data_IF_141974679380
#
_entry.id   IF_141974679380
#
_cell.length_a   1.000
_cell.length_b   1.000
_cell.length_c   1.000
_cell.angle_alpha   90.00
_cell.angle_beta   90.00
_cell.angle_gamma   90.00
#
_symmetry.space_group_name_H-M   'P 1'
#
loop_
_entity.id
_entity.type
_entity.pdbx_description
1 polymer ?
#
# COMPACT_ATOMS: atom_id res chain seq x y z
N UNK A 1 36.16 39.39 -1.60
CA UNK A 1 35.10 38.68 -2.06
C UNK A 1 33.33 39.07 -2.79
N UNK A 2 33.33 39.45 -4.18
CA UNK A 2 31.97 40.12 -4.13
C UNK A 2 30.37 39.72 -3.96
N UNK A 3 30.07 40.60 -3.25
CA UNK A 3 28.55 39.86 -2.67
C UNK A 3 27.57 39.15 -3.72
N UNK A 4 27.89 39.31 -4.89
CA UNK A 4 27.33 38.82 -5.82
C UNK A 4 27.73 37.44 -6.14
N UNK A 5 29.21 36.96 -5.70
CA UNK A 5 29.85 35.70 -6.10
C UNK A 5 29.49 34.80 -5.10
N UNK A 6 29.43 35.17 -3.51
CA UNK A 6 28.64 34.94 -2.28
C UNK A 6 27.33 34.22 -2.70
N UNK A 7 26.62 35.10 -3.35
CA UNK A 7 24.95 34.85 -3.25
C UNK A 7 24.70 33.86 -4.36
N UNK A 8 25.57 33.68 -5.70
CA UNK A 8 25.66 32.80 -6.41
C UNK A 8 25.66 31.46 -5.86
N UNK A 9 26.88 31.24 -4.95
CA UNK A 9 27.54 30.08 -4.07
C UNK A 9 26.73 29.55 -3.73
N UNK A 10 25.79 30.73 -2.36
CA UNK A 10 24.05 30.13 -1.69
C UNK A 10 23.19 29.78 -2.46
N UNK A 11 22.83 30.12 -3.97
CA UNK A 11 22.32 29.42 -4.71
C UNK A 11 22.27 27.92 -5.37
N UNK A 12 23.18 28.22 -5.69
CA UNK A 12 23.90 26.54 -5.96
C UNK A 12 24.09 25.51 -4.77
N UNK A 13 24.15 26.00 -3.63
CA UNK A 13 24.07 24.79 -2.67
C UNK A 13 22.39 24.44 -2.51
N UNK A 14 21.87 24.98 -2.89
CA UNK A 14 20.21 24.96 -2.26
C UNK A 14 19.13 23.55 -3.79
N UNK A 15 20.03 23.38 -4.35
CA UNK A 15 19.57 22.35 -5.37
C UNK A 15 19.89 20.75 -5.05
N UNK A 16 20.11 20.35 -3.91
CA UNK A 16 20.36 19.17 -4.00
C UNK A 16 19.14 18.50 -3.41
N UNK A 17 17.92 18.13 -3.12
CA UNK A 17 17.16 17.49 -3.23
C UNK A 17 17.67 15.87 -2.87
N UNK A 18 18.52 15.01 -2.44
CA UNK A 18 18.15 13.68 -2.22
C UNK A 18 16.47 13.12 -2.13
N UNK A 19 15.56 12.96 -3.16
CA UNK A 19 14.57 11.72 -2.33
C UNK A 19 14.66 10.65 -2.58
N UNK A 20 15.09 10.31 -1.02
CA UNK A 20 14.68 8.33 -0.93
C UNK A 20 13.70 7.69 -1.29
N UNK A 21 14.33 7.14 -2.06
CA UNK A 21 12.76 6.39 -3.16
C UNK A 21 12.23 5.52 -1.96
N UNK A 22 10.80 5.66 -1.28
CA UNK A 22 10.31 5.24 -0.43
C UNK A 22 9.84 3.89 -1.13
N UNK A 23 10.60 3.10 -1.68
CA UNK A 23 9.57 1.98 -1.67
C UNK A 23 11.00 1.11 -2.41
N UNK A 24 12.43 1.21 -1.87
CA UNK A 24 13.51 0.40 -2.31
C UNK A 24 14.37 0.17 -0.94
N UNK A 25 14.70 -0.95 -1.40
CA UNK A 25 15.83 -1.61 0.04
C UNK A 25 14.29 -2.51 1.10
N UNK A 26 13.18 -3.30 0.49
CA UNK A 26 12.64 -4.14 1.26
C UNK A 26 11.82 -3.76 2.54
N UNK A 27 11.56 -2.20 2.88
CA UNK A 27 10.84 -1.98 3.48
C UNK A 27 10.45 -0.64 2.34
N UNK A 28 8.97 -0.52 2.53
CA UNK A 28 8.27 0.53 2.04
C UNK A 28 6.64 0.30 2.87
N UNK A 29 6.30 1.95 1.94
CA UNK A 29 4.88 2.08 2.56
C UNK A 29 3.69 2.20 1.62
N UNK A 30 2.80 1.60 1.52
CA UNK A 30 1.35 2.12 0.74
C UNK A 30 0.50 3.09 0.86
N UNK A 31 0.27 4.34 0.66
CA UNK A 31 -0.80 4.76 1.15
C UNK A 31 -1.94 5.43 0.63
N UNK A 32 -1.61 4.71 -0.54
CA UNK A 32 -2.93 4.94 -1.84
C UNK A 32 -3.13 6.22 -2.54
N UNK A 33 -2.28 7.39 -2.08
CA UNK A 33 -2.43 8.51 -2.73
C UNK A 33 -1.45 8.99 -3.85
N UNK A 34 -0.17 7.98 -4.03
CA UNK A 34 0.55 8.30 -4.63
C UNK A 34 0.77 7.10 -5.83
N UNK A 35 1.61 6.88 -6.61
CA UNK A 35 2.01 5.50 -7.39
C UNK A 35 3.06 5.27 -6.91
N UNK A 36 3.89 5.64 -6.14
CA UNK A 36 5.48 5.02 -6.21
C UNK A 36 5.96 3.95 -5.61
N UNK A 37 4.65 3.45 -4.81
CA UNK A 37 4.98 1.76 -4.34
C UNK A 37 3.93 1.42 -4.84
N UNK A 38 2.56 1.76 -5.51
CA UNK A 38 1.61 1.27 -6.26
C UNK A 38 1.42 -0.04 -7.01
N UNK A 39 3.11 -0.15 -7.58
CA UNK A 39 3.29 -1.31 -8.52
C UNK A 39 3.74 -2.80 -7.80
N UNK A 40 3.68 -2.71 -6.34
CA UNK A 40 3.88 -3.58 -5.34
C UNK A 40 2.33 -4.45 -4.90
N UNK A 41 1.38 -3.67 -5.44
CA UNK A 41 0.12 -4.00 -5.03
C UNK A 41 -1.07 -4.54 -6.27
N UNK A 42 -1.02 -5.94 -6.27
CA UNK A 42 -1.54 -6.18 -6.91
C UNK A 42 -3.27 -6.62 -7.08
N UNK A 43 -4.26 -6.02 -7.70
CA UNK A 43 -6.04 -6.59 -7.67
C UNK A 43 -6.15 -7.07 -8.83
N UNK A 44 -6.10 -8.63 -8.80
CA UNK A 44 -6.25 -9.22 -10.27
C UNK A 44 -7.90 -9.07 -10.55
N UNK A 45 -8.23 -8.40 -11.40
CA UNK A 45 -8.85 -7.89 -12.52
C UNK A 45 -8.92 -9.12 -13.46
N UNK A 46 -8.21 -9.25 -14.07
CA UNK A 46 -8.16 -10.28 -15.36
C UNK A 46 -8.23 -11.62 -15.06
N UNK A 47 -7.95 -12.71 -14.12
CA UNK A 47 -8.36 -14.01 -13.74
C UNK A 47 -9.77 -14.16 -12.40
N UNK A 48 -9.81 -12.45 -12.25
CA UNK A 48 -10.68 -12.76 -11.01
C UNK A 48 -11.54 -11.21 -11.41
N UNK A 49 -12.38 -11.44 -12.64
CA UNK A 49 -13.20 -10.17 -12.98
C UNK A 49 -14.11 -9.76 -11.76
N UNK A 50 -15.27 -10.61 -11.12
CA UNK A 50 -15.57 -9.72 -10.06
C UNK A 50 -14.92 -9.36 -9.17
N UNK A 51 -13.68 -8.98 -8.99
CA UNK A 51 -12.78 -8.68 -7.69
C UNK A 51 -13.27 -7.13 -7.27
N UNK A 52 -13.58 -6.95 -6.28
CA UNK A 52 -14.60 -5.29 -5.68
C UNK A 52 -13.72 -4.85 -4.66
N UNK A 53 -12.54 -4.89 -4.69
CA UNK A 53 -11.09 -4.10 -4.48
C UNK A 53 -11.22 -2.78 -5.34
N UNK A 54 -10.81 -1.82 -4.59
CA UNK A 54 -10.47 -0.33 -5.66
C UNK A 54 -9.99 0.42 -4.57
N UNK A 55 -9.11 1.48 -5.29
CA UNK A 55 -8.53 2.13 -4.55
C UNK A 55 -9.15 3.66 -4.97
N UNK A 56 -9.55 4.16 -3.48
CA UNK A 56 -10.17 5.79 -3.88
C UNK A 56 -10.71 6.37 -2.67
N UNK A 57 -11.07 7.51 -2.66
CA UNK A 57 -11.82 8.07 -1.76
C UNK A 57 -12.72 7.09 -1.03
N UNK A 58 -12.79 6.99 0.34
CA UNK A 58 -13.95 6.32 0.98
C UNK A 58 -15.41 7.23 0.80
N UNK A 59 -16.67 6.61 0.07
CA UNK A 59 -17.68 7.47 0.58
C UNK A 59 -18.71 6.91 1.04
N UNK A 60 -18.81 5.81 1.70
CA UNK A 60 -19.77 4.99 2.86
C UNK A 60 -20.10 5.93 3.89
N UNK A 61 -21.14 5.73 4.76
CA UNK A 61 -21.54 6.24 5.74
C UNK A 61 -20.77 5.99 6.88
N UNK A 62 -20.32 4.78 6.58
CA UNK A 62 -19.40 4.47 8.39
C UNK A 62 -18.01 4.43 7.78
N UNK A 63 -17.66 4.28 7.02
CA UNK A 63 -16.07 4.78 6.14
C UNK A 63 -16.26 5.74 5.25
N UNK A 64 -16.15 6.85 6.07
CA UNK A 64 -15.90 8.41 5.31
C UNK A 64 -14.81 8.81 5.31
N UNK A 65 -14.08 8.23 6.09
CA UNK A 65 -12.23 9.30 5.91
C UNK A 65 -11.47 8.16 5.56
N UNK A 66 -9.78 8.42 5.24
CA UNK A 66 -8.75 7.95 4.83
C UNK A 66 -8.07 8.29 6.28
N UNK A 67 -7.27 6.98 6.22
CA UNK A 67 -6.53 7.10 7.43
C UNK A 67 -5.08 8.32 6.96
N UNK A 68 -4.25 8.06 5.77
CA UNK A 68 -3.90 9.00 5.06
C UNK A 68 -4.63 9.37 3.80
N UNK A 69 -5.02 10.63 3.86
CA UNK A 69 -5.78 11.50 3.32
C UNK A 69 -5.25 11.81 1.58
N UNK A 70 -5.94 11.39 0.57
CA UNK A 70 -7.39 11.44 0.56
C UNK A 70 -8.13 9.72 0.29
N UNK A 71 -7.11 8.53 0.21
CA UNK A 71 -7.59 7.44 -0.52
C UNK A 71 -7.69 6.05 0.11
N UNK A 72 -8.06 5.21 0.08
CA UNK A 72 -8.32 4.05 0.80
C UNK A 72 -8.03 2.79 -0.10
N UNK A 73 -7.31 1.66 0.42
CA UNK A 73 -7.82 0.52 -0.74
C UNK A 73 -9.43 -0.27 0.10
N UNK A 74 -10.32 -0.39 -0.40
CA UNK A 74 -11.49 -0.88 0.06
C UNK A 74 -12.02 -2.30 -0.84
N UNK A 75 -13.42 -2.78 -0.33
CA UNK A 75 -14.31 -4.02 -1.18
C UNK A 75 -15.32 -3.12 -1.39
N UNK A 76 -14.86 -2.11 -2.32
CA UNK A 76 -15.90 -1.35 -2.95
C UNK A 76 -16.38 0.31 -2.05
N UNK A 77 -16.13 1.24 -2.35
CA UNK A 77 -15.74 2.90 -2.11
C UNK A 77 -17.08 3.83 -1.48
N UNK A 78 -18.18 3.46 -2.84
CA UNK A 78 -19.62 3.64 -2.17
C UNK A 78 -20.57 2.52 -2.47
N UNK A 79 -20.51 1.11 -2.16
CA UNK A 79 -21.45 0.16 -1.62
C UNK A 79 -21.06 -0.74 -0.77
N UNK A 80 -21.21 -1.16 0.03
CA UNK A 80 -21.23 -2.57 0.58
C UNK A 80 -20.70 -3.78 0.15
N UNK A 81 -20.17 -4.42 0.06
CA UNK A 81 -19.71 -5.47 -0.34
C UNK A 81 -21.13 -6.54 -0.32
N UNK A 82 -21.25 -7.56 -1.05
CA UNK A 82 -21.82 -8.65 -1.53
C UNK A 82 -21.70 -9.38 -0.45
N UNK A 83 -23.02 -10.30 0.00
CA UNK A 83 -22.45 -11.97 0.29
C UNK A 83 -22.15 -12.66 -0.24
N UNK A 84 -20.69 -13.24 0.73
CA UNK A 84 -20.35 -14.54 -0.01
C UNK A 84 -18.88 -13.79 -0.94
N UNK A 85 -18.54 -12.70 -0.81
CA UNK A 85 -17.03 -11.96 -1.62
C UNK A 85 -15.94 -12.85 -0.88
N UNK A 86 -15.06 -12.59 -2.26
CA UNK A 86 -14.07 -13.59 -2.38
C UNK A 86 -12.57 -12.65 -2.85
N UNK A 87 -13.24 -11.39 -3.07
CA UNK A 87 -12.72 -10.78 -3.61
C UNK A 87 -11.03 -10.21 -2.94
N UNK A 88 -9.83 -10.47 -3.14
CA UNK A 88 -8.58 -10.46 -2.76
C UNK A 88 -7.81 -9.40 -3.44
N UNK A 89 -6.32 -8.88 -2.89
CA UNK A 89 -5.66 -7.83 -2.88
C UNK A 89 -4.19 -8.62 -2.61
N UNK A 90 -2.94 -8.65 -3.58
CA UNK A 90 -1.82 -9.21 -3.20
C UNK A 90 -0.82 -8.14 -2.87
N UNK A 91 -0.12 -7.90 -2.00
CA UNK A 91 0.88 -6.85 -1.63
C UNK A 91 2.23 -7.77 -2.16
N UNK A 92 3.36 -7.33 -2.54
CA UNK A 92 4.11 -8.56 -3.44
C UNK A 92 5.63 -7.26 -2.57
N UNK A 93 6.48 -8.21 -2.02
CA UNK A 93 7.70 -7.79 -2.05
C UNK A 93 9.09 -8.87 -2.05
N UNK A 94 9.84 -8.22 -2.55
CA UNK A 94 10.83 -8.88 -3.40
C UNK A 94 12.01 -9.59 -2.21
N UNK A 95 12.10 -10.33 -2.02
CA UNK A 95 13.05 -11.53 -0.74
C UNK A 95 14.21 -10.64 -1.10
N UNK A 96 15.06 -10.90 -2.24
CA UNK A 96 16.26 -10.21 -2.62
C UNK A 96 16.89 -8.93 -2.15
N UNK A 97 15.68 -8.16 -2.27
CA UNK A 97 15.92 -6.80 -2.26
C UNK A 97 15.67 -6.40 -0.52
N UNK A 98 15.52 -7.29 0.65
CA UNK A 98 15.49 -6.63 2.05
C UNK A 98 13.84 -7.19 2.17
N UNK A 99 13.22 -8.27 1.85
CA UNK A 99 11.91 -8.40 2.16
C UNK A 99 11.37 -9.49 3.04
N UNK A 100 12.76 -9.58 4.26
CA UNK A 100 12.75 -9.79 5.35
C UNK A 100 14.17 -9.35 5.97
N UNK A 101 13.42 -8.44 7.02
CA UNK A 101 14.56 -7.75 7.49
C UNK A 101 15.41 -8.59 8.59
N UNK A 102 17.12 -9.06 8.39
CA UNK A 102 17.81 -9.29 8.57
C UNK A 102 17.54 -10.02 10.45
N UNK A 103 17.48 -11.42 10.62
CA UNK A 103 18.06 -12.95 9.96
C UNK A 103 16.96 -13.14 9.13
N UNK A 104 15.85 -13.11 9.78
CA UNK A 104 14.50 -13.11 8.98
C UNK A 104 13.05 -13.09 8.90
N UNK A 105 12.52 -11.82 9.50
CA UNK A 105 11.59 -11.37 9.71
C UNK A 105 10.94 -10.02 8.82
N UNK A 106 9.82 -10.87 8.18
CA UNK A 106 8.47 -10.27 7.42
C UNK A 106 7.82 -9.10 8.55
N UNK A 107 7.74 -8.42 8.50
CA UNK A 107 6.61 -7.03 9.37
C UNK A 107 5.83 -6.45 8.43
N UNK A 108 4.44 -6.67 8.58
CA UNK A 108 3.28 -6.02 7.37
C UNK A 108 2.83 -5.59 9.03
N UNK A 109 3.05 -3.79 9.17
CA UNK A 109 2.00 -3.19 10.05
C UNK A 109 0.75 -2.29 9.17
N UNK A 110 -0.25 -2.08 9.16
CA UNK A 110 -1.89 -1.73 8.18
C UNK A 110 -2.46 -1.01 9.75
N UNK A 111 -3.08 0.10 8.99
CA UNK A 111 -4.01 0.98 9.32
C UNK A 111 -5.46 -0.09 8.85
N UNK A 112 -6.11 -0.11 9.63
CA UNK A 112 -7.13 -0.90 8.82
C UNK A 112 -8.95 -0.74 10.29
N UNK A 113 -9.97 -0.54 9.49
CA UNK A 113 -11.31 -0.78 9.69
C UNK A 113 -11.94 -1.86 9.47
N UNK A 114 -12.87 -2.26 9.43
CA UNK A 114 -13.43 -3.32 9.50
C UNK A 114 -15.01 -3.06 9.84
N UNK A 115 -16.24 -3.30 8.85
CA UNK A 115 -17.72 -3.46 9.17
C UNK A 115 -18.39 -4.81 8.79
N UNK A 116 -17.88 -5.80 9.66
CA UNK A 116 -18.60 -6.92 9.37
C UNK A 116 -19.51 -7.42 10.31
N UNK A 117 -20.12 -8.91 10.09
CA UNK A 117 -21.24 -9.40 11.06
C UNK A 117 -20.43 -9.81 12.03
N UNK A 118 -20.52 -10.42 13.10
CA UNK A 118 -19.65 -11.37 14.18
C UNK A 118 -19.57 -12.36 14.27
N UNK A 119 -20.29 -13.54 13.55
CA UNK A 119 -20.89 -14.87 13.51
C UNK A 119 -20.08 -15.07 12.53
N UNK A 120 -20.19 -14.80 10.63
CA UNK A 120 -19.87 -15.27 9.61
C UNK A 120 -18.97 -14.74 8.90
N UNK A 121 -18.79 -13.25 9.01
CA UNK A 121 -17.99 -12.79 8.39
C UNK A 121 -16.54 -12.17 8.82
N UNK A 122 -15.51 -12.52 8.11
CA UNK A 122 -14.11 -12.35 8.57
C UNK A 122 -13.41 -11.68 7.15
N UNK A 123 -12.41 -11.13 7.37
CA UNK A 123 -10.91 -11.12 6.61
C UNK A 123 -10.08 -11.46 6.94
N UNK A 124 -9.34 -12.72 5.60
CA UNK A 124 -8.40 -13.26 5.80
C UNK A 124 -7.17 -12.67 5.37
N UNK A 125 -6.06 -12.35 6.13
CA UNK A 125 -4.61 -12.42 5.87
C UNK A 125 -3.50 -13.38 5.70
N UNK A 126 -2.93 -13.85 4.11
CA UNK A 126 -2.38 -14.94 4.26
C UNK A 126 -0.72 -14.33 3.75
N UNK A 127 -0.05 -15.62 4.08
CA UNK A 127 1.47 -15.03 3.42
C UNK A 127 1.93 -16.09 2.96
N UNK A 128 2.62 -15.69 1.51
CA UNK A 128 3.51 -16.82 0.90
C UNK A 128 5.12 -16.13 0.82
N UNK A 129 5.76 -17.21 1.10
CA UNK A 129 7.39 -17.33 1.15
C UNK A 129 7.73 -17.60 -0.39
N UNK A 130 7.05 -18.34 -1.18
CA UNK A 130 7.09 -18.77 -2.60
C UNK A 130 6.54 -18.41 -3.78
N UNK A 131 6.21 -16.95 -4.00
CA UNK A 131 6.03 -16.09 -4.83
C UNK A 131 4.36 -17.03 -5.17
N UNK A 132 3.42 -17.02 -4.34
CA UNK A 132 1.96 -17.64 -4.60
C UNK A 132 1.53 -18.79 -4.80
N UNK A 133 2.79 -19.84 -4.48
CA UNK A 133 2.71 -21.20 -4.53
C UNK A 133 2.17 -22.59 -3.58
N UNK A 134 2.28 -21.84 -2.07
CA UNK A 134 1.68 -22.20 -1.05
C UNK A 134 1.11 -20.64 -0.11
N UNK A 135 0.73 -20.53 0.55
CA UNK A 135 -0.26 -19.56 1.34
C UNK A 135 -0.16 -20.27 2.77
N UNK A 136 -0.28 -19.27 3.39
CA UNK A 136 -0.22 -20.08 5.27
C UNK A 136 -1.20 -18.91 6.22
N UNK A 137 -2.10 -19.30 6.58
CA UNK A 137 -3.12 -18.88 7.72
C UNK A 137 -2.99 -18.11 8.78
#
# INVERSE_FOLDING_TARGET
MNKSILLIILLAVMNFSYGQSQCYWGSFNINFDDTICLHRLTIDSITNPNNIWQIGKPQKPIFYSAHSSPNVIATDTVNPYPPNDTSAFIVSNNAAMGGFQFPHTALLAVYYKVNSDSLKDYGLIEFSPDNGSTWIN
#
